data_IF_498902445352
#
_entry.id   IF_498902445352
#
_cell.length_a   1.000
_cell.length_b   1.000
_cell.length_c   1.000
_cell.angle_alpha   90.00
_cell.angle_beta   90.00
_cell.angle_gamma   90.00
#
_symmetry.space_group_name_H-M   'P 1'
#
loop_
_entity.id
_entity.type
_entity.pdbx_description
1 polymer ?
#
# COMPACT_ATOMS: atom_id res chain seq x y z
N UNK A 1 -23.74 2.11 -21.40
CA UNK A 1 -22.07 1.64 -21.88
C UNK A 1 -21.43 2.47 -20.63
N UNK A 2 -20.46 1.61 -20.30
CA UNK A 2 -20.08 2.30 -19.55
C UNK A 2 -19.04 4.46 -19.69
N UNK A 3 -19.07 4.81 -18.89
CA UNK A 3 -18.30 5.82 -19.15
C UNK A 3 -16.73 6.04 -19.17
N UNK A 4 -16.35 7.07 -19.93
CA UNK A 4 -15.00 6.97 -19.87
C UNK A 4 -14.41 6.98 -18.19
N UNK A 5 -14.97 7.56 -17.22
CA UNK A 5 -14.39 7.54 -16.00
C UNK A 5 -14.82 5.95 -15.13
N UNK A 6 -15.93 5.15 -15.65
CA UNK A 6 -15.72 4.07 -15.14
C UNK A 6 -14.50 2.79 -15.70
N UNK A 7 -15.01 3.18 -16.83
CA UNK A 7 -13.64 2.50 -17.63
C UNK A 7 -11.91 2.79 -16.80
N UNK A 8 -11.68 3.86 -16.50
CA UNK A 8 -10.40 4.14 -16.03
C UNK A 8 -10.35 3.76 -14.33
N UNK A 9 -11.50 3.48 -13.78
CA UNK A 9 -11.96 3.06 -12.31
C UNK A 9 -11.79 1.59 -12.55
N UNK A 10 -12.31 1.13 -13.55
CA UNK A 10 -12.58 -0.61 -13.36
C UNK A 10 -10.86 -0.62 -13.46
N UNK A 11 -10.09 -0.14 -14.55
CA UNK A 11 -8.18 -0.37 -14.83
C UNK A 11 -7.40 0.04 -13.72
N UNK A 12 -7.68 1.13 -12.97
CA UNK A 12 -7.05 1.64 -11.64
C UNK A 12 -7.59 0.20 -10.46
N UNK A 13 -8.67 -0.20 -10.82
CA UNK A 13 -9.17 -1.26 -9.82
C UNK A 13 -8.45 -2.60 -9.73
N UNK A 14 -8.20 -2.98 -10.99
CA UNK A 14 -6.92 -4.00 -11.52
C UNK A 14 -6.04 -3.69 -10.93
N UNK A 15 -5.24 -2.68 -11.04
CA UNK A 15 -3.78 -2.04 -10.87
C UNK A 15 -3.78 -2.22 -9.49
N UNK A 16 -4.63 -1.74 -8.90
CA UNK A 16 -4.76 -1.92 -7.58
C UNK A 16 -4.45 -3.09 -6.82
N UNK A 17 -4.84 -4.07 -7.69
CA UNK A 17 -4.25 -5.55 -7.38
C UNK A 17 -2.99 -5.54 -7.25
N UNK A 18 -2.51 -5.23 -8.31
CA UNK A 18 -0.87 -5.40 -8.45
C UNK A 18 -0.19 -4.54 -7.07
N UNK A 19 -0.71 -3.30 -6.63
CA UNK A 19 0.08 -2.62 -6.34
C UNK A 19 0.05 -3.38 -4.53
N UNK A 20 -1.18 -4.34 -4.74
CA UNK A 20 -1.56 -5.53 -2.75
C UNK A 20 -0.50 -6.47 -3.24
N UNK A 21 -0.13 -6.99 -4.33
CA UNK A 21 0.68 -7.67 -4.63
C UNK A 21 2.09 -7.58 -4.79
N UNK A 22 2.56 -6.29 -4.90
CA UNK A 22 3.59 -5.73 -5.04
C UNK A 22 4.17 -5.79 -3.20
N UNK A 23 3.03 -4.70 -2.41
CA UNK A 23 3.08 -4.67 -0.57
C UNK A 23 3.75 -5.89 -0.46
N UNK A 24 2.82 -7.28 -0.99
CA UNK A 24 3.30 -8.44 -0.44
C UNK A 24 4.15 -9.21 -0.66
N UNK A 25 5.18 -8.81 -1.64
CA UNK A 25 6.67 -8.72 -1.90
C UNK A 25 7.45 -8.10 -1.51
N UNK A 26 7.55 -7.17 -1.22
CA UNK A 26 7.75 -6.34 0.56
C UNK A 26 7.79 -6.61 1.66
N UNK A 27 6.68 -6.93 1.78
CA UNK A 27 6.58 -7.49 3.32
C UNK A 27 7.71 -9.00 3.33
N UNK A 28 7.42 -9.56 2.67
CA UNK A 28 8.03 -11.19 2.43
C UNK A 28 9.78 -10.91 2.60
N UNK A 29 10.14 -9.61 1.80
CA UNK A 29 11.55 -8.98 2.46
C UNK A 29 11.88 -9.06 3.38
N UNK A 30 11.23 -7.79 3.93
CA UNK A 30 11.00 -7.35 5.28
C UNK A 30 11.22 -8.71 6.52
N UNK A 31 10.25 -9.58 6.32
CA UNK A 31 10.16 -10.35 7.06
C UNK A 31 11.20 -11.64 7.16
N UNK A 32 11.59 -11.41 5.98
CA UNK A 32 13.23 -12.12 5.77
C UNK A 32 14.26 -11.55 6.53
N UNK A 33 14.44 -10.40 6.67
CA UNK A 33 15.46 -9.24 7.08
C UNK A 33 15.26 -10.08 8.53
N UNK A 34 14.39 -9.89 9.38
CA UNK A 34 13.39 -9.63 10.47
C UNK A 34 13.92 -11.22 11.32
N UNK A 35 13.60 -12.13 10.49
CA UNK A 35 13.73 -13.70 10.46
C UNK A 35 15.64 -13.32 10.77
N UNK A 36 16.40 -13.23 9.91
CA UNK A 36 17.66 -12.94 9.96
C UNK A 36 18.64 -13.06 11.14
N UNK A 37 17.54 -11.31 11.55
CA UNK A 37 17.70 -10.67 13.04
C UNK A 37 17.45 -11.75 13.84
N UNK A 38 16.80 -12.64 14.33
CA UNK A 38 16.01 -13.37 14.75
C UNK A 38 16.90 -14.45 15.36
N UNK A 39 17.50 -14.95 14.09
CA UNK A 39 18.69 -15.99 14.23
C UNK A 39 19.92 -15.95 14.69
N UNK A 40 20.31 -14.19 14.48
CA UNK A 40 21.46 -13.43 14.92
C UNK A 40 21.16 -13.42 16.47
N UNK A 41 19.78 -12.83 17.15
CA UNK A 41 19.96 -12.56 18.40
C UNK A 41 19.99 -13.77 19.24
N UNK A 42 19.29 -15.18 18.64
CA UNK A 42 19.22 -16.26 19.22
C UNK A 42 21.04 -16.69 19.51
N UNK A 43 21.76 -16.51 18.27
CA UNK A 43 22.63 -16.81 18.67
C UNK A 43 23.86 -16.05 20.06
N UNK A 44 23.57 -14.98 19.53
CA UNK A 44 24.62 -13.75 20.40
C UNK A 44 24.00 -14.18 21.75
N UNK A 45 22.25 -14.71 22.20
CA UNK A 45 21.99 -15.00 23.89
C UNK A 45 22.53 -16.35 23.76
N UNK A 46 22.90 -17.31 22.96
CA UNK A 46 23.42 -18.21 23.15
C UNK A 46 24.58 -19.02 23.73
N UNK A 47 25.69 -17.74 22.89
CA UNK A 47 27.14 -17.16 22.74
C UNK A 47 27.50 -16.80 24.52
N UNK A 48 26.42 -15.79 24.79
CA UNK A 48 26.53 -15.08 26.10
C UNK A 48 25.99 -15.61 27.56
N UNK A 49 25.16 -16.43 27.27
CA UNK A 49 24.51 -17.38 28.14
C UNK A 49 24.36 -16.16 29.47
N UNK A 50 23.89 -15.15 29.63
CA UNK A 50 23.78 -13.93 30.78
C UNK A 50 23.29 -14.97 32.07
N UNK A 51 24.27 -14.65 32.97
CA UNK A 51 23.48 -14.96 34.47
C UNK A 51 23.57 -13.77 35.08
N UNK A 52 23.74 -12.79 35.24
CA UNK A 52 23.74 -11.53 35.81
C UNK A 52 23.73 -10.11 35.11
N UNK A 53 23.26 -8.94 35.88
CA UNK A 53 23.77 -7.94 35.35
C UNK A 53 24.56 -7.44 33.91
N UNK A 54 25.76 -7.84 34.95
CA UNK A 54 26.93 -7.45 34.08
C UNK A 54 27.34 -7.61 32.77
N UNK A 55 27.07 -9.41 32.79
CA UNK A 55 27.14 -10.14 31.48
C UNK A 55 25.30 -9.73 30.86
N UNK A 56 24.77 -9.60 31.05
CA UNK A 56 23.70 -8.87 30.78
C UNK A 56 23.65 -7.65 29.43
N UNK A 57 24.49 -6.56 30.29
CA UNK A 57 24.55 -5.54 29.85
C UNK A 57 25.60 -5.48 28.41
N UNK A 58 26.30 -6.26 28.77
CA UNK A 58 27.70 -6.82 27.60
C UNK A 58 26.97 -7.47 26.48
N UNK A 59 25.92 -8.32 26.71
CA UNK A 59 25.21 -8.87 25.99
C UNK A 59 24.14 -7.79 24.89
N UNK A 60 23.62 -6.82 25.53
CA UNK A 60 22.61 -6.41 25.10
C UNK A 60 23.26 -5.15 24.28
N UNK A 61 24.94 -4.59 24.50
CA UNK A 61 25.28 -3.23 23.60
C UNK A 61 25.69 -4.28 22.08
N UNK A 62 25.91 -5.68 22.04
CA UNK A 62 25.93 -6.64 20.55
C UNK A 62 24.38 -6.48 20.49
N UNK A 63 23.00 -7.15 21.36
CA UNK A 63 21.73 -6.89 20.32
C UNK A 63 21.37 -6.01 20.07
N UNK A 64 21.40 -5.07 20.79
CA UNK A 64 21.27 -3.23 20.39
C UNK A 64 22.07 -2.97 18.85
N UNK A 65 23.43 -3.35 18.62
CA UNK A 65 24.13 -3.41 17.41
C UNK A 65 22.94 -4.04 16.09
N UNK A 66 22.93 -5.43 16.71
CA UNK A 66 22.24 -5.89 15.82
C UNK A 66 20.65 -5.55 14.92
N UNK A 67 19.75 -4.93 16.11
CA UNK A 67 18.71 -4.18 16.15
C UNK A 67 18.87 -2.85 15.18
N UNK A 68 19.92 -2.13 15.31
CA UNK A 68 20.14 -0.96 14.74
C UNK A 68 20.63 -1.45 13.21
N UNK A 69 21.31 -2.35 12.96
CA UNK A 69 22.17 -2.47 11.78
C UNK A 69 20.92 -3.10 10.78
N UNK A 70 20.06 -3.97 10.87
CA UNK A 70 19.16 -4.58 10.25
C UNK A 70 17.66 -3.63 10.38
N UNK A 71 17.66 -2.90 11.23
CA UNK A 71 16.21 -1.70 11.08
C UNK A 71 16.58 -0.47 10.53
N UNK A 72 17.96 -0.22 10.39
CA UNK A 72 18.47 0.69 9.42
C UNK A 72 18.65 0.30 7.79
N UNK A 73 18.89 -0.81 7.38
CA UNK A 73 18.82 -1.30 5.98
C UNK A 73 17.29 -1.35 5.56
N UNK A 74 16.83 -1.94 6.45
CA UNK A 74 14.94 -2.29 6.02
C UNK A 74 14.90 -0.76 6.38
N UNK A 75 15.06 0.40 6.95
CA UNK A 75 14.76 1.78 6.49
C UNK A 75 15.07 2.14 5.39
N UNK A 76 16.37 2.08 5.11
CA UNK A 76 16.79 2.50 3.95
C UNK A 76 16.17 1.95 2.59
N UNK A 77 15.78 0.80 2.39
CA UNK A 77 15.85 0.38 1.24
C UNK A 77 14.14 0.22 1.00
N UNK A 78 13.38 0.17 2.16
CA UNK A 78 12.02 0.68 1.92
C UNK A 78 11.42 2.05 1.23
N UNK A 79 12.79 3.56 1.99
CA UNK A 79 12.49 4.85 1.26
C UNK A 79 12.74 4.76 0.05
N UNK A 80 14.59 3.79 -0.59
CA UNK A 80 14.38 4.33 -1.80
C UNK A 80 13.31 3.36 -2.62
N UNK A 81 12.83 2.31 -2.74
CA UNK A 81 11.60 1.90 -3.26
C UNK A 81 10.48 2.36 -3.12
N UNK A 82 10.07 3.40 -1.70
CA UNK A 82 9.01 4.61 -2.15
C UNK A 82 9.04 5.54 -2.83
N UNK A 83 10.64 6.18 -3.51
CA UNK A 83 10.76 6.59 -4.24
C UNK A 83 10.63 6.29 -5.61
N UNK A 84 10.72 5.37 -6.04
CA UNK A 84 10.92 4.39 -7.17
C UNK A 84 9.29 4.37 -7.36
N UNK A 85 8.28 3.72 -6.63
CA UNK A 85 7.28 3.38 -6.75
C UNK A 85 6.40 4.79 -6.64
N UNK A 86 6.67 5.94 -6.50
CA UNK A 86 5.87 6.85 -6.59
C UNK A 86 6.40 7.48 -7.92
N UNK A 87 7.27 7.17 -8.19
CA UNK A 87 7.66 7.39 -10.41
C UNK A 87 6.95 6.56 -10.77
N UNK A 88 6.60 5.26 -10.33
CA UNK A 88 5.59 4.16 -11.05
C UNK A 88 4.42 4.50 -11.25
N UNK A 89 4.01 4.92 -9.98
CA UNK A 89 2.34 5.15 -10.22
C UNK A 89 1.82 6.60 -10.78
N UNK A 90 3.01 7.48 -10.27
CA UNK A 90 2.18 8.65 -11.41
C UNK A 90 2.44 8.28 -13.55
N UNK A 91 3.44 7.79 -13.41
CA UNK A 91 3.53 6.92 -15.06
C UNK A 91 2.16 5.60 -15.15
N UNK A 92 2.61 4.75 -13.96
CA UNK A 92 1.10 3.85 -14.24
C UNK A 92 -0.39 4.65 -14.39
N UNK A 93 -0.34 5.51 -13.94
CA UNK A 93 -1.53 6.20 -13.75
C UNK A 93 -1.93 6.59 -15.23
N UNK A 94 -0.90 7.52 -15.53
CA UNK A 94 -0.63 8.11 -16.72
C UNK A 94 -1.21 7.17 -18.19
N UNK A 95 0.00 5.97 -18.25
CA UNK A 95 -0.25 4.80 -18.88
C UNK A 95 -1.51 4.12 -19.23
N UNK A 96 -2.09 4.13 -17.85
CA UNK A 96 -3.47 3.34 -18.26
C UNK A 96 -5.08 4.77 -18.52
N UNK A 97 -4.39 5.77 -18.59
CA UNK A 97 -5.38 6.71 -18.85
C UNK A 97 -5.36 6.59 -19.97
N UNK A 98 -4.41 7.10 -20.44
CA UNK A 98 -3.93 6.71 -22.05
C UNK A 98 -4.88 5.77 -22.75
N UNK A 99 -4.24 4.61 -22.30
CA UNK A 99 -4.99 3.23 -22.92
C UNK A 99 -6.41 3.36 -23.34
N UNK A 100 -6.62 3.61 -22.01
CA UNK A 100 -8.46 3.42 -22.07
C UNK A 100 -9.26 4.68 -22.75
N UNK A 101 -8.13 5.98 -22.99
CA UNK A 101 -8.74 6.72 -23.79
C UNK A 101 -7.92 7.00 -25.44
N UNK A 102 -7.13 6.10 -25.44
CA UNK A 102 -6.48 5.38 -26.78
C UNK A 102 -6.05 6.94 -26.66
N UNK A 103 -4.99 7.59 -26.57
CA UNK A 103 -4.93 8.96 -26.91
C UNK A 103 -3.77 9.56 -25.33
N UNK A 104 -2.85 9.99 -25.42
CA UNK A 104 -1.99 11.38 -24.36
C UNK A 104 -3.04 12.00 -23.32
N UNK A 105 -3.89 11.20 -22.77
CA UNK A 105 -4.53 12.39 -21.86
C UNK A 105 -3.78 12.46 -20.77
N UNK A 106 -3.75 13.30 -20.06
CA UNK A 106 -3.25 13.80 -18.81
C UNK A 106 -1.67 13.15 -18.76
N UNK A 107 -0.93 13.72 -19.72
CA UNK A 107 0.27 12.69 -19.54
C UNK A 107 1.35 13.27 -18.72
N UNK A 108 0.93 14.18 -17.68
CA UNK A 108 2.18 15.26 -16.80
C UNK A 108 2.20 14.39 -15.70
N UNK A 109 3.86 13.65 -15.66
CA UNK A 109 4.48 12.79 -14.26
C UNK A 109 4.33 13.97 -12.98
N UNK A 110 4.48 13.29 -11.90
CA UNK A 110 5.05 14.20 -10.87
C UNK A 110 6.40 14.72 -11.38
N UNK A 111 6.64 15.65 -10.30
CA UNK A 111 8.24 16.24 -10.39
C UNK A 111 8.90 15.49 -9.71
N UNK A 112 10.16 15.90 -9.34
CA UNK A 112 11.35 14.75 -8.63
C UNK A 112 11.16 15.20 -7.14
N UNK A 113 11.08 16.64 -6.66
CA UNK A 113 10.90 17.38 -5.64
C UNK A 113 9.30 16.68 -5.00
N UNK A 114 8.38 16.61 -5.96
CA UNK A 114 7.32 16.20 -5.09
C UNK A 114 7.19 14.70 -4.64
N UNK A 115 8.13 13.99 -5.68
CA UNK A 115 8.47 12.61 -5.13
C UNK A 115 9.10 12.44 -3.87
N UNK A 116 10.51 13.07 -3.77
CA UNK A 116 11.25 13.08 -2.40
C UNK A 116 10.40 13.59 -1.07
N UNK A 117 9.35 14.26 -1.43
CA UNK A 117 8.42 15.82 -0.29
C UNK A 117 7.51 13.57 -0.38
N UNK A 118 6.87 13.19 -0.82
CA UNK A 118 5.57 12.00 -0.57
C UNK A 118 6.27 11.08 0.36
N UNK A 119 7.70 10.67 0.09
CA UNK A 119 8.20 9.89 0.89
C UNK A 119 8.82 10.07 2.19
N UNK A 120 9.50 11.33 2.62
CA UNK A 120 9.96 12.05 3.38
C UNK A 120 9.14 12.12 4.47
N UNK A 121 8.07 13.13 3.70
CA UNK A 121 6.51 13.92 4.87
C UNK A 121 5.62 13.05 4.91
N UNK A 122 5.59 11.25 4.03
CA UNK A 122 4.60 10.33 4.11
C UNK A 122 4.31 10.04 5.27
N UNK A 123 2.90 10.57 5.97
CA UNK A 123 2.22 10.77 7.05
C UNK A 123 1.38 9.15 7.54
N UNK A 124 2.21 7.86 7.98
CA UNK A 124 0.93 6.97 8.64
C UNK A 124 0.29 7.35 8.88
N UNK A 125 -1.54 6.99 9.05
CA UNK A 125 -2.59 7.86 10.04
C UNK A 125 -2.25 7.23 11.29
N UNK A 126 -3.09 7.83 12.32
CA UNK A 126 -3.78 7.63 13.10
C UNK A 126 -1.80 8.70 14.39
N UNK A 127 -2.07 8.81 13.93
CA UNK A 127 -1.12 10.09 15.01
C UNK A 127 -1.26 11.88 15.04
N UNK A 128 -1.97 12.22 16.24
CA UNK A 128 -2.18 13.15 16.25
C UNK A 128 -0.58 14.06 15.96
N UNK A 129 0.63 14.01 15.73
CA UNK A 129 1.97 14.15 15.74
C UNK A 129 2.61 13.53 14.81
N UNK A 130 1.57 13.40 13.32
CA UNK A 130 1.93 13.56 12.05
C UNK A 130 3.56 12.61 11.72
N UNK A 131 3.69 11.59 12.72
CA UNK A 131 5.05 9.88 12.50
C UNK A 131 4.70 9.86 10.69
N UNK A 132 6.61 10.31 10.37
CA UNK A 132 6.82 10.00 8.82
C UNK A 132 7.19 8.39 9.10
N UNK A 133 7.48 7.73 7.85
CA UNK A 133 7.37 6.33 7.50
C UNK A 133 8.83 6.07 8.58
N UNK A 134 9.82 6.64 8.10
CA UNK A 134 11.16 6.53 9.04
C UNK A 134 11.35 6.74 10.41
N UNK A 135 10.24 7.32 10.95
CA UNK A 135 10.04 7.58 12.30
C UNK A 135 9.41 6.49 12.92
N UNK A 136 8.23 5.91 12.35
CA UNK A 136 7.70 4.33 12.48
C UNK A 136 9.16 3.49 12.46
N UNK A 137 9.79 3.37 11.46
CA UNK A 137 10.64 1.98 11.52
C UNK A 137 11.60 2.38 12.53
N UNK A 138 12.03 3.61 13.21
CA UNK A 138 12.85 3.99 14.11
C UNK A 138 11.63 3.49 15.99
N UNK A 139 10.77 3.77 15.54
CA UNK A 139 9.69 3.48 17.07
C UNK A 139 9.76 2.16 17.07
N UNK A 140 9.63 1.08 15.83
CA UNK A 140 9.77 -0.35 15.77
C UNK A 140 11.51 -0.86 16.75
N UNK A 141 12.23 -0.24 15.91
CA UNK A 141 13.36 -0.89 16.33
C UNK A 141 13.87 -0.29 17.90
N UNK A 142 13.42 0.83 18.33
CA UNK A 142 13.55 1.15 19.89
C UNK A 142 12.60 0.33 20.56
N UNK A 143 11.40 -0.29 20.05
CA UNK A 143 10.48 -0.75 20.84
C UNK A 143 10.95 -2.28 20.90
N UNK A 144 11.17 -2.80 20.06
CA UNK A 144 11.92 -3.72 19.93
C UNK A 144 13.71 -4.55 20.82
N UNK A 145 14.28 -3.30 21.09
CA UNK A 145 15.64 -3.23 22.04
C UNK A 145 15.18 -3.14 23.30
N UNK A 146 13.60 -2.56 23.66
CA UNK A 146 12.96 -2.48 25.02
C UNK A 146 12.47 -3.77 24.97
N UNK A 147 12.15 -4.20 24.63
CA UNK A 147 11.35 -5.77 24.63
C UNK A 147 11.94 -6.59 25.25
N UNK A 148 12.93 -6.42 23.78
CA UNK A 148 14.09 -7.31 24.41
C UNK A 148 15.03 -7.18 25.83
N UNK A 149 15.17 -5.84 25.87
CA UNK A 149 15.88 -5.96 27.30
C UNK A 149 15.13 -6.19 28.35
N UNK A 150 14.00 -5.80 28.45
CA UNK A 150 13.09 -6.04 29.89
C UNK A 150 12.98 -7.25 29.65
N UNK A 151 12.55 -8.73 28.31
CA UNK A 151 12.21 -9.86 29.07
C UNK A 151 13.93 -10.38 29.19
N UNK A 152 14.64 -9.82 28.94
CA UNK A 152 16.49 -10.69 29.45
C UNK A 152 16.36 -10.18 30.83
N UNK A 153 15.83 -9.20 30.87
CA UNK A 153 16.17 -8.79 32.79
C UNK A 153 15.55 -9.19 33.53
N UNK A 154 13.88 -9.56 33.30
CA UNK A 154 13.12 -10.16 33.82
C UNK A 154 13.69 -11.89 33.70
N UNK A 155 13.95 -12.23 32.69
CA UNK A 155 14.52 -13.91 33.11
C UNK A 155 15.66 -13.76 34.25
N UNK A 156 16.77 -12.72 34.04
CA UNK A 156 17.68 -12.77 34.91
C UNK A 156 17.16 -12.77 36.37
N UNK A 157 16.76 -11.74 36.58
CA UNK A 157 15.79 -11.58 38.40
C UNK A 157 15.27 -12.57 38.37
N UNK A 158 14.64 -13.53 37.66
CA UNK A 158 13.50 -14.60 38.00
C UNK A 158 14.46 -16.15 37.64
N UNK A 159 15.32 -16.44 37.93
CA UNK A 159 16.61 -17.46 37.34
C UNK A 159 16.12 -18.31 36.27
N UNK A 160 15.20 -17.69 35.26
CA UNK A 160 14.73 -18.33 34.07
C UNK A 160 16.20 -19.04 33.45
N UNK A 161 15.90 -20.58 32.97
CA UNK A 161 16.62 -21.12 31.63
C UNK A 161 17.34 -20.19 30.82
N UNK A 162 18.05 -20.41 30.01
CA UNK A 162 18.78 -20.06 28.79
C UNK A 162 17.27 -20.57 27.79
N UNK A 163 16.55 -21.73 27.81
CA UNK A 163 15.86 -21.56 27.05
C UNK A 163 14.41 -20.80 26.96
N UNK A 164 14.36 -20.29 28.70
CA UNK A 164 13.19 -19.40 28.22
C UNK A 164 13.62 -17.95 27.63
N UNK A 165 14.83 -17.59 28.28
CA UNK A 165 15.43 -16.48 27.46
C UNK A 165 15.43 -16.25 25.72
N UNK A 166 15.46 -17.83 25.00
CA UNK A 166 14.74 -18.20 23.61
C UNK A 166 13.75 -17.79 23.15
N UNK A 167 13.03 -18.54 24.24
CA UNK A 167 11.46 -18.23 24.22
C UNK A 167 11.09 -16.96 24.12
N UNK A 168 11.12 -16.14 24.77
CA UNK A 168 11.51 -14.24 24.71
C UNK A 168 11.30 -13.97 23.59
N UNK A 169 12.40 -14.74 22.81
CA UNK A 169 12.94 -13.99 21.67
C UNK A 169 12.19 -14.78 20.22
N UNK A 170 11.95 -16.12 19.93
CA UNK A 170 11.43 -16.69 19.13
C UNK A 170 9.77 -16.93 19.61
N UNK A 171 9.37 -16.90 20.71
CA UNK A 171 7.91 -17.17 21.26
C UNK A 171 8.38 -18.60 21.23
N UNK A 172 6.62 -19.50 22.13
CA UNK A 172 6.32 -20.68 22.43
C UNK A 172 6.23 -21.20 21.14
N UNK A 173 6.60 -22.63 21.07
CA UNK A 173 6.19 -23.70 20.11
C UNK A 173 4.40 -24.30 20.66
N UNK A 174 4.06 -24.07 21.53
CA UNK A 174 2.59 -24.55 22.02
C UNK A 174 1.84 -23.38 21.33
N UNK A 175 2.18 -22.01 21.27
CA UNK A 175 0.95 -20.77 21.01
C UNK A 175 1.67 -20.52 19.55
N UNK A 176 2.25 -21.68 18.43
CA UNK A 176 2.79 -21.30 17.55
C UNK A 176 4.08 -19.97 16.94
N UNK A 177 5.30 -20.04 18.57
CA UNK A 177 5.59 -18.53 18.02
C UNK A 177 4.96 -17.10 18.28
N UNK A 178 3.38 -17.11 18.26
CA UNK A 178 3.16 -15.60 18.43
C UNK A 178 3.43 -14.96 19.66
N UNK A 179 3.92 -15.02 20.58
CA UNK A 179 3.74 -14.69 21.04
C UNK A 179 5.27 -14.39 21.94
N UNK A 180 6.13 -14.55 20.66
CA UNK A 180 7.48 -13.23 20.72
C UNK A 180 7.90 -12.40 20.56
N UNK A 181 8.78 -11.91 20.86
CA UNK A 181 8.78 -10.35 20.89
C UNK A 181 9.32 -10.16 19.35
N UNK A 182 9.84 -11.20 18.47
CA UNK A 182 9.82 -10.98 17.24
C UNK A 182 8.48 -11.14 16.24
N UNK A 183 7.67 -11.90 16.70
CA UNK A 183 6.72 -11.73 16.06
C UNK A 183 6.00 -10.81 15.87
N UNK A 184 5.87 -10.32 17.36
CA UNK A 184 4.69 -9.33 17.09
C UNK A 184 5.50 -7.76 16.56
N UNK A 185 6.78 -8.06 16.33
CA UNK A 185 7.57 -6.85 15.54
C UNK A 185 7.43 -7.19 13.96
N UNK A 186 7.67 -8.49 13.12
CA UNK A 186 7.25 -9.02 12.18
C UNK A 186 5.85 -8.60 11.61
N UNK A 187 4.55 -8.42 12.86
CA UNK A 187 3.02 -8.16 12.56
C UNK A 187 3.46 -6.91 12.05
N UNK A 188 4.13 -6.02 12.80
CA UNK A 188 4.39 -4.31 12.91
C UNK A 188 4.69 -3.67 11.77
N UNK A 189 5.69 -4.68 11.20
CA UNK A 189 6.67 -3.93 10.20
C UNK A 189 6.10 -4.85 8.63
N UNK A 190 4.69 -5.70 8.92
CA UNK A 190 3.54 -6.08 7.47
C UNK A 190 2.94 -4.99 7.63
N UNK A 191 2.10 -4.34 8.74
CA UNK A 191 0.79 -3.44 9.09
C UNK A 191 1.59 -1.96 8.20
N UNK A 192 2.95 -1.48 8.69
CA UNK A 192 3.46 -0.02 8.51
C UNK A 192 4.22 -0.37 6.78
N UNK A 193 4.46 -1.65 6.02
CA UNK A 193 4.68 -1.77 5.03
C UNK A 193 3.37 -1.64 3.71
N UNK A 194 2.24 -1.97 4.23
CA UNK A 194 0.92 -2.18 3.52
C UNK A 194 0.53 -0.24 3.58
N UNK A 195 0.50 -0.04 4.57
CA UNK A 195 -0.03 1.67 4.73
C UNK A 195 0.96 2.47 4.31
N UNK A 196 2.18 2.49 4.60
CA UNK A 196 3.35 3.11 3.38
C UNK A 196 3.02 2.80 1.98
N UNK A 197 3.17 1.38 1.59
CA UNK A 197 2.70 1.53 -0.12
C UNK A 197 1.28 2.03 -0.49
N UNK A 198 0.10 2.46 0.74
CA UNK A 198 -1.27 3.02 0.38
C UNK A 198 -0.46 4.46 0.79
N UNK A 199 -0.24 5.13 1.52
CA UNK A 199 0.30 6.52 1.44
C UNK A 199 1.11 7.39 0.21
N UNK A 200 2.20 6.03 -0.31
CA UNK A 200 2.72 6.67 -1.62
C UNK A 200 1.88 6.55 -2.59
N UNK A 201 1.19 5.38 -3.12
CA UNK A 201 0.37 5.53 -4.21
C UNK A 201 -0.35 6.67 -4.17
N UNK A 202 -1.06 6.41 -3.01
CA UNK A 202 -2.71 8.08 -3.11
C UNK A 202 -2.17 9.34 -3.14
N UNK A 203 -0.88 9.70 -2.22
CA UNK A 203 -0.26 11.05 -2.48
C UNK A 203 0.10 11.01 -3.77
N UNK A 204 1.20 10.21 -4.80
CA UNK A 204 1.50 9.94 -6.33
C UNK A 204 0.32 10.43 -7.20
N UNK A 205 -0.58 9.16 -7.04
CA UNK A 205 -2.29 9.81 -7.86
C UNK A 205 -2.73 11.00 -7.53
N UNK A 206 -3.09 11.45 -6.25
CA UNK A 206 -3.26 13.06 -5.84
C UNK A 206 -2.71 13.66 -6.23
N UNK A 207 -1.49 14.16 -6.02
CA UNK A 207 -0.17 15.29 -6.90
C UNK A 207 -0.21 14.69 -8.58
N UNK A 208 -0.11 13.61 -9.10
CA UNK A 208 -0.81 13.23 -10.34
C UNK A 208 -1.91 13.73 -11.04
N UNK A 209 -3.17 13.63 -10.60
CA UNK A 209 -4.43 14.28 -10.81
C UNK A 209 -4.51 16.38 -10.76
N UNK A 210 -3.78 16.66 -9.40
CA UNK A 210 -3.87 17.51 -9.11
C UNK A 210 -3.11 18.81 -10.80
N UNK A 211 -1.70 17.97 -10.87
CA UNK A 211 -1.27 18.27 -12.17
C UNK A 211 -1.54 18.58 -13.73
N UNK A 212 -2.34 17.34 -13.45
CA UNK A 212 -3.59 17.38 -14.89
C UNK A 212 -4.54 18.09 -14.86
N UNK A 213 -5.02 18.75 -13.60
CA UNK A 213 -6.27 19.45 -13.62
C UNK A 213 -6.51 20.26 -15.04
N UNK A 214 -5.86 20.13 -15.99
CA UNK A 214 -6.50 21.05 -17.34
C UNK A 214 -7.71 19.44 -18.10
N UNK A 215 -7.01 18.10 -17.51
CA UNK A 215 -8.10 17.18 -18.17
C UNK A 215 -8.91 16.51 -16.89
N UNK A 216 -8.12 16.47 -15.62
CA UNK A 216 -8.95 15.74 -14.58
C UNK A 216 -9.22 17.54 -13.75
N UNK A 217 -11.01 16.40 -13.74
CA UNK A 217 -11.81 18.33 -12.79
C UNK A 217 -12.30 17.69 -11.78
N UNK A 218 -12.18 16.54 -11.14
CA UNK A 218 -12.17 15.61 -9.53
C UNK A 218 -11.50 14.74 -9.30
N UNK A 219 -11.67 13.95 -8.36
CA UNK A 219 -11.31 12.99 -7.75
C UNK A 219 -12.52 11.94 -6.90
N UNK A 220 -11.98 10.49 -6.78
CA UNK A 220 -12.83 9.77 -6.15
C UNK A 220 -12.80 8.89 -5.43
N UNK A 221 -12.82 8.58 -3.86
CA UNK A 221 -12.56 7.55 -3.26
C UNK A 221 -12.86 6.25 -3.68
N UNK A 222 -12.53 5.17 -3.85
CA UNK A 222 -12.31 3.77 -3.89
C UNK A 222 -11.99 3.19 -3.27
N UNK A 223 -12.75 1.90 -2.57
CA UNK A 223 -12.30 1.10 -1.53
C UNK A 223 -12.45 -0.21 -1.88
N UNK A 224 -11.44 -1.31 -1.67
CA UNK A 224 -12.07 -2.53 -2.28
C UNK A 224 -13.13 -2.98 -0.37
N UNK A 225 -14.28 -3.59 -0.78
CA UNK A 225 -15.02 -4.06 -0.07
C UNK A 225 -15.35 -5.49 -0.53
N UNK A 226 -14.16 -5.88 0.93
CA UNK A 226 -14.15 -7.07 2.00
C UNK A 226 -14.83 -7.23 2.64
N UNK A 227 -14.44 -8.84 3.80
CA UNK A 227 -14.75 -8.86 5.15
C UNK A 227 -13.58 -7.94 5.45
N UNK A 228 -12.61 -7.18 5.76
CA UNK A 228 -11.36 -6.59 6.24
C UNK A 228 -12.01 -5.14 5.91
N UNK A 229 -12.61 -4.80 4.98
CA UNK A 229 -13.00 -3.10 4.83
C UNK A 229 -13.50 -2.63 6.17
N UNK A 230 -13.17 -1.75 6.82
CA UNK A 230 -13.85 -0.76 7.93
C UNK A 230 -14.59 -0.04 7.86
N UNK A 231 -15.95 0.18 8.16
CA UNK A 231 -16.83 0.96 8.16
C UNK A 231 -16.64 2.54 7.76
N UNK A 232 -15.87 2.94 8.12
CA UNK A 232 -15.03 4.27 7.38
C UNK A 232 -14.38 4.34 5.95
N UNK A 233 -13.94 3.37 5.44
CA UNK A 233 -14.02 2.73 4.09
C UNK A 233 -15.11 2.72 3.00
N UNK A 234 -15.73 1.62 3.98
CA UNK A 234 -17.18 1.91 3.40
C UNK A 234 -17.96 2.43 3.33
N UNK A 235 -18.44 4.14 4.28
CA UNK A 235 -18.96 4.71 4.00
C UNK A 235 -18.32 5.90 3.11
N UNK A 236 -16.75 6.30 3.08
CA UNK A 236 -16.30 6.94 1.97
C UNK A 236 -16.13 6.20 0.73
N UNK A 237 -16.87 5.17 0.46
CA UNK A 237 -16.51 4.43 -0.80
C UNK A 237 -17.63 5.36 -1.79
N UNK A 238 -17.12 5.90 -3.26
CA UNK A 238 -17.54 6.41 -3.81
C UNK A 238 -17.57 7.71 -4.04
N UNK A 239 -17.12 8.37 -2.27
CA UNK A 239 -17.41 9.86 -1.97
C UNK A 239 -16.29 10.47 -3.29
N UNK A 240 -16.47 11.85 -4.17
CA UNK A 240 -15.47 12.88 -4.63
C UNK A 240 -15.66 13.81 -4.72
N UNK A 241 -14.79 14.43 -4.73
CA UNK A 241 -14.91 16.41 -4.89
C UNK A 241 -13.93 16.63 -6.25
N UNK A 242 -14.49 17.80 -6.79
CA UNK A 242 -13.62 18.65 -7.71
C UNK A 242 -12.11 19.11 -7.37
N UNK A 243 -11.68 18.76 -8.44
CA UNK A 243 -9.81 20.00 -7.96
C UNK A 243 -9.69 21.34 -9.07
N UNK A 244 -9.45 22.07 -8.29
CA UNK A 244 -8.27 22.05 -6.74
C UNK A 244 -9.08 22.54 -5.88
N UNK A 245 -10.29 23.10 -6.16
CA UNK A 245 -11.39 23.65 -4.90
C UNK A 245 -12.14 22.54 -3.93
N UNK A 246 -11.92 21.27 -4.10
CA UNK A 246 -12.29 19.95 -3.45
C UNK A 246 -13.37 20.37 -2.72
N UNK A 247 -14.46 21.08 -3.61
CA UNK A 247 -16.05 20.90 -3.40
C UNK A 247 -16.49 19.91 -3.64
N UNK A 248 -17.56 19.37 -3.25
CA UNK A 248 -18.28 18.10 -2.96
C UNK A 248 -18.87 17.90 -4.50
N UNK A 249 -18.80 16.57 -4.73
CA UNK A 249 -20.00 16.14 -5.96
C UNK A 249 -21.31 16.09 -4.80
N UNK A 250 -22.57 15.91 -5.92
CA UNK A 250 -23.44 15.46 -5.22
C UNK A 250 -23.45 13.83 -4.69
N UNK A 251 -24.09 14.29 -3.47
CA UNK A 251 -24.15 12.97 -2.41
C UNK A 251 -23.02 12.71 -1.80
N UNK A 252 -21.22 13.41 -1.85
CA UNK A 252 -20.78 13.36 -1.59
C UNK A 252 -20.82 14.77 0.14
N UNK A 253 -19.99 13.94 1.20
CA UNK A 253 -20.26 15.25 2.33
C UNK A 253 -18.92 16.71 1.87
N UNK A 254 -19.17 17.80 2.82
CA UNK A 254 -19.07 19.10 2.52
C UNK A 254 -17.11 19.15 2.63
N UNK A 255 -16.08 18.30 3.36
CA UNK A 255 -15.23 18.17 3.66
C UNK A 255 -14.75 17.38 2.98
N UNK A 256 -13.67 17.58 2.24
CA UNK A 256 -12.37 16.65 1.69
C UNK A 256 -11.85 16.40 3.54
N UNK A 257 -11.48 14.92 3.25
CA UNK A 257 -10.47 14.66 4.91
C UNK A 257 -9.07 14.28 4.35
N UNK A 258 -8.73 14.60 3.68
CA UNK A 258 -7.38 14.29 2.89
C UNK A 258 -7.19 12.62 1.98
N UNK A 259 -6.39 12.52 1.40
CA UNK A 259 -6.09 11.55 0.77
C UNK A 259 -5.93 9.98 1.42
N UNK A 260 -6.24 8.95 1.38
CA UNK A 260 -5.92 7.82 1.92
C UNK A 260 -4.53 7.77 2.41
N UNK A 261 -4.12 6.42 2.85
CA UNK A 261 -5.06 5.81 3.76
C UNK A 261 -5.11 6.58 5.21
N UNK A 262 -6.44 6.42 5.75
CA UNK A 262 -7.08 7.30 6.47
C UNK A 262 -6.66 6.65 8.25
N UNK A 263 -6.67 4.95 8.13
CA UNK A 263 -5.81 4.09 9.23
C UNK A 263 -5.14 3.04 8.66
N UNK A 264 -4.79 2.16 9.99
CA UNK A 264 -3.56 1.17 9.36
C UNK A 264 -4.38 0.53 8.55
N UNK A 265 -3.74 -0.36 7.51
CA UNK A 265 -3.97 -1.16 6.28
C UNK A 265 -5.40 -1.00 5.76
N UNK A 266 -5.28 0.25 5.09
CA UNK A 266 -6.32 1.01 4.92
C UNK A 266 -6.73 0.25 3.27
N UNK A 267 -7.98 0.36 2.71
CA UNK A 267 -8.29 -0.55 1.44
C UNK A 267 -8.54 0.79 0.32
N UNK A 268 -8.18 1.85 0.54
CA UNK A 268 -8.98 2.87 0.42
C UNK A 268 -7.62 3.43 -1.17
N UNK A 269 -8.25 3.62 -2.06
CA UNK A 269 -7.27 4.56 -3.08
C UNK A 269 -8.33 5.44 -4.01
N UNK A 270 -7.27 6.39 -4.77
CA UNK A 270 -7.92 7.73 -5.72
C UNK A 270 -8.31 7.07 -6.64
N UNK A 271 -9.42 7.12 -7.38
CA UNK A 271 -9.40 7.64 -8.71
C UNK A 271 -9.77 8.83 -9.40
N UNK A 272 -9.25 9.41 -10.65
CA UNK A 272 -9.15 10.88 -11.51
C UNK A 272 -10.77 10.39 -11.79
N UNK A 273 -11.26 11.70 -11.39
CA UNK A 273 -12.61 12.09 -12.50
C UNK A 273 -12.12 12.93 -13.60
N UNK A 274 -12.38 12.80 -14.94
CA UNK A 274 -12.29 13.35 -15.97
C UNK A 274 -13.24 14.57 -16.61
N UNK A 275 -13.06 15.66 -16.20
CA UNK A 275 -13.92 16.66 -17.27
C UNK A 275 -15.13 15.89 -18.16
N UNK A 276 -16.23 17.04 -18.56
CA UNK A 276 -17.25 16.46 -19.54
C UNK A 276 -16.17 16.85 -20.89
N UNK A 277 -16.89 15.68 -22.05
CA UNK A 277 -16.06 16.30 -23.62
C UNK A 277 -16.11 17.62 -23.77
N UNK A 278 -16.83 18.52 -23.18
CA UNK A 278 -17.13 19.97 -23.17
C UNK A 278 -15.90 20.47 -22.34
N UNK A 279 -15.66 20.10 -21.12
CA UNK A 279 -14.70 20.80 -20.71
C UNK A 279 -13.13 20.58 -20.98
N UNK A 280 -12.95 18.96 -21.39
CA UNK A 280 -11.75 19.06 -21.90
C UNK A 280 -11.53 19.47 -23.50
N UNK A 281 -12.07 19.47 -23.56
CA UNK A 281 -12.14 19.69 -25.53
C UNK A 281 -11.06 20.79 -25.99
N UNK A 282 -11.31 21.88 -25.47
CA UNK A 282 -10.65 23.17 -25.62
C UNK A 282 -9.17 22.77 -24.97
N UNK A 283 -8.41 21.93 -24.73
CA UNK A 283 -7.67 21.60 -23.72
C UNK A 283 -6.37 20.64 -24.48
N UNK A 284 -7.49 19.77 -25.56
CA UNK A 284 -6.92 18.64 -26.21
C UNK A 284 -6.08 19.27 -28.03
N UNK A 285 -5.23 18.81 -28.32
CA UNK A 285 -4.56 18.93 -29.50
C UNK A 285 -5.68 18.64 -30.45
N UNK A 286 -5.51 19.47 -31.42
CA UNK A 286 -6.76 19.22 -32.41
C UNK A 286 -7.05 17.98 -33.57
N UNK A 287 -6.16 16.84 -33.66
CA UNK A 287 -6.27 15.43 -33.92
C UNK A 287 -6.38 14.82 -33.06
N UNK A 288 -6.04 14.70 -32.01
CA UNK A 288 -6.96 14.11 -30.52
C UNK A 288 -8.35 14.47 -30.55
N UNK A 289 -8.51 15.88 -30.63
CA UNK A 289 -9.97 16.10 -30.33
C UNK A 289 -10.88 15.38 -31.13
N UNK A 290 -10.31 15.50 -32.38
CA UNK A 290 -11.05 14.54 -33.62
C UNK A 290 -11.32 13.18 -33.28
N UNK A 291 -9.83 12.75 -33.20
CA UNK A 291 -10.00 11.21 -32.71
C UNK A 291 -11.21 11.10 -31.35
N UNK A 292 -11.18 11.30 -30.35
CA UNK A 292 -12.20 11.45 -29.06
C UNK A 292 -13.49 11.47 -29.58
N UNK A 293 -14.20 12.51 -30.35
CA UNK A 293 -15.07 13.34 -30.80
C UNK A 293 -16.09 11.97 -31.62
N UNK A 294 -15.19 11.52 -32.66
CA UNK A 294 -15.58 9.88 -33.32
C UNK A 294 -16.14 9.17 -32.27
N UNK A 295 -15.20 9.00 -31.19
CA UNK A 295 -15.47 7.73 -29.88
C UNK A 295 -16.36 8.24 -28.71
N UNK A 296 -17.01 9.26 -28.92
CA UNK A 296 -17.32 9.32 -27.40
C UNK A 296 -19.42 9.03 -27.61
N UNK A 297 -19.54 8.91 -28.59
CA UNK A 297 -21.19 7.51 -28.35
C UNK A 297 -20.59 6.48 -28.00
N UNK A 298 -19.50 6.13 -28.25
CA UNK A 298 -19.57 4.18 -27.94
C UNK A 298 -18.84 4.40 -26.46
N UNK A 299 -17.55 5.49 -26.11
CA UNK A 299 -17.28 5.60 -24.73
C UNK A 299 -17.73 7.11 -23.96
N UNK A 300 -18.65 7.82 -23.91
CA UNK A 300 -19.08 8.70 -23.07
C UNK A 300 -18.01 9.41 -22.11
N UNK A 301 -18.03 10.59 -22.38
CA UNK A 301 -16.86 11.34 -21.32
C UNK A 301 -18.21 12.78 -20.86
N UNK A 302 -18.76 12.18 -19.72
CA UNK A 302 -19.92 12.87 -19.35
C UNK A 302 -19.45 13.43 -17.86
N UNK A 303 -18.55 13.72 -17.44
CA UNK A 303 -17.68 14.76 -16.25
C UNK A 303 -17.96 14.47 -15.01
N UNK A 304 -18.51 13.24 -14.83
CA UNK A 304 -19.13 12.45 -13.80
C UNK A 304 -18.32 11.49 -12.90
N UNK A 305 -18.44 11.07 -11.67
CA UNK A 305 -18.21 10.73 -11.14
C UNK A 305 -18.43 8.95 -11.55
N UNK A 306 -17.39 7.75 -11.35
CA UNK A 306 -17.92 6.41 -11.82
C UNK A 306 -19.06 6.11 -10.50
N UNK A 307 -20.05 5.40 -10.85
CA UNK A 307 -20.91 4.32 -9.81
C UNK A 307 -19.87 3.92 -8.87
N UNK A 308 -20.67 4.21 -7.66
CA UNK A 308 -19.82 2.94 -6.20
C UNK A 308 -19.38 2.27 -6.76
N UNK A 309 -17.75 2.18 -6.53
CA UNK A 309 -17.06 1.44 -6.89
C UNK A 309 -17.22 0.08 -6.14
N UNK A 310 -17.64 -0.87 -7.06
CA UNK A 310 -17.42 -2.19 -6.46
C UNK A 310 -16.66 -3.64 -6.79
N UNK A 311 -16.02 -3.97 -6.08
CA UNK A 311 -15.03 -5.14 -6.68
C UNK A 311 -15.42 -6.40 -7.47
N UNK A 312 -16.72 -6.60 -6.41
CA UNK A 312 -17.49 -7.94 -6.95
C UNK A 312 -18.16 -7.43 -8.12
N UNK A 313 -18.51 -6.65 -8.56
CA UNK A 313 -18.94 -5.93 -9.88
C UNK A 313 -17.75 -5.80 -11.25
N UNK A 314 -17.12 -5.28 -10.66
CA UNK A 314 -15.79 -5.42 -11.54
C UNK A 314 -15.22 -6.59 -11.81
N UNK A 315 -15.43 -7.52 -10.73
CA UNK A 315 -14.98 -8.83 -11.43
C UNK A 315 -15.62 -9.87 -11.69
N UNK A 316 -16.87 -9.90 -11.77
CA UNK A 316 -18.08 -9.59 -12.52
C UNK A 316 -18.06 -9.88 -14.10
N UNK A 317 -17.56 -8.21 -14.59
CA UNK A 317 -17.48 -7.95 -15.43
C UNK A 317 -16.51 -8.07 -16.84
N UNK A 318 -15.42 -8.61 -16.27
CA UNK A 318 -14.10 -9.32 -16.58
C UNK A 318 -14.24 -10.38 -17.44
N UNK A 319 -13.84 -10.48 -18.20
CA UNK A 319 -14.13 -12.26 -18.84
C UNK A 319 -12.89 -13.40 -18.40
N UNK A 320 -13.76 -14.55 -18.55
CA UNK A 320 -12.34 -15.34 -17.64
C UNK A 320 -11.12 -15.23 -17.85
N UNK A 321 -10.33 -15.08 -18.99
CA UNK A 321 -9.04 -14.96 -19.29
C UNK A 321 -8.66 -13.88 -18.47
N UNK A 322 -9.12 -12.68 -18.31
CA UNK A 322 -8.76 -11.30 -17.80
C UNK A 322 -8.57 -12.05 -15.87
N UNK A 323 -9.93 -11.92 -15.48
CA UNK A 323 -10.08 -12.81 -13.95
C UNK A 323 -9.14 -14.00 -13.55
N UNK A 324 -8.36 -15.19 -14.76
CA UNK A 324 -7.44 -16.05 -14.35
C UNK A 324 -6.16 -15.09 -15.00
N UNK A 325 -6.07 -13.99 -15.38
CA UNK A 325 -4.87 -13.18 -15.18
C UNK A 325 -4.10 -12.36 -14.15
N UNK A 326 -5.71 -12.10 -13.37
CA UNK A 326 -5.56 -10.90 -12.36
C UNK A 326 -5.73 -11.80 -11.07
N UNK A 327 -6.46 -12.58 -11.19
CA UNK A 327 -6.37 -13.63 -9.82
C UNK A 327 -5.86 -14.66 -9.32
N UNK A 328 -5.42 -15.67 -10.95
CA UNK A 328 -4.83 -16.54 -10.71
C UNK A 328 -5.99 -17.94 -10.87
N UNK A 329 -5.69 -18.58 -11.96
CA UNK A 329 -6.73 -19.56 -12.37
C UNK A 329 -7.15 -20.44 -11.16
N UNK A 330 -6.15 -20.99 -10.05
CA UNK A 330 -5.96 -22.10 -8.65
C UNK A 330 -6.95 -21.27 -7.77
N UNK A 331 -7.18 -19.64 -7.31
CA UNK A 331 -7.14 -19.01 -6.95
C UNK A 331 -8.68 -18.67 -7.16
N UNK A 332 -8.92 -18.42 -8.24
CA UNK A 332 -10.49 -18.60 -9.12
C UNK A 332 -11.29 -19.71 -8.79
N UNK A 333 -10.69 -20.58 -8.56
CA UNK A 333 -11.44 -21.79 -8.78
C UNK A 333 -11.82 -22.22 -7.34
N UNK A 334 -10.91 -21.68 -6.60
CA UNK A 334 -11.28 -22.14 -4.94
C UNK A 334 -12.15 -21.26 -4.96
N UNK A 335 -12.21 -19.92 -5.30
CA UNK A 335 -13.51 -18.81 -5.01
C UNK A 335 -14.70 -18.92 -5.43
N UNK A 336 -14.68 -19.76 -6.81
CA UNK A 336 -16.06 -20.13 -7.61
C UNK A 336 -16.52 -21.02 -6.80
N UNK A 337 -15.79 -21.93 -6.06
CA UNK A 337 -16.28 -23.48 -5.47
C UNK A 337 -16.52 -22.88 -3.82
N UNK A 338 -16.42 -21.71 -3.53
CA UNK A 338 -16.87 -21.21 -2.20
C UNK A 338 -15.88 -21.85 -1.01
N UNK A 339 -14.57 -22.03 -1.59
CA UNK A 339 -13.31 -22.28 -0.50
C UNK A 339 -12.91 -21.20 0.26
N UNK A 340 -12.73 -20.25 -0.83
CA UNK A 340 -11.63 -19.00 -0.03
C UNK A 340 -13.09 -17.54 -0.17
N UNK A 341 -12.84 -16.66 0.69
CA UNK A 341 -13.61 -15.36 0.84
C UNK A 341 -12.88 -14.37 0.00
N UNK A 342 -13.73 -13.09 -0.65
CA UNK A 342 -13.73 -12.36 -1.45
C UNK A 342 -12.18 -11.94 -0.56
N UNK A 343 -12.00 -11.88 0.62
CA UNK A 343 -10.82 -10.91 1.43
C UNK A 343 -9.46 -12.25 0.89
N UNK A 344 -9.77 -13.33 1.18
CA UNK A 344 -8.77 -14.32 0.72
C UNK A 344 -8.31 -14.10 -1.09
N UNK A 345 -9.14 -14.07 -1.47
CA UNK A 345 -9.19 -13.58 -3.28
C UNK A 345 -8.08 -12.33 -3.45
N UNK A 346 -8.49 -11.60 -3.23
CA UNK A 346 -7.94 -9.60 -2.98
C UNK A 346 -6.54 -9.67 -2.23
N UNK A 347 -6.12 -10.39 -1.23
CA UNK A 347 -5.25 -10.42 -0.69
C UNK A 347 -4.06 -10.90 -1.31
N UNK A 348 -4.07 -11.55 -2.27
CA UNK A 348 -2.78 -12.39 -2.79
C UNK A 348 -1.89 -12.70 -2.94
N UNK A 349 -1.75 -13.15 -1.44
CA UNK A 349 -0.96 -13.60 -0.94
C UNK A 349 -0.40 -15.01 -1.65
N UNK A 350 1.05 -15.41 -2.04
CA UNK A 350 1.85 -16.21 -2.54
C UNK A 350 2.05 -15.82 -4.18
N UNK A 351 1.19 -14.91 -4.55
CA UNK A 351 1.34 -14.01 -6.29
C UNK A 351 2.25 -12.83 -5.70
N UNK A 352 3.46 -12.54 -5.35
CA UNK A 352 4.08 -10.86 -5.36
C UNK A 352 4.22 -10.45 -6.28
N UNK A 353 4.48 -9.38 -6.38
CA UNK A 353 5.22 -8.68 -7.32
C UNK A 353 6.89 -7.93 -6.78
N UNK A 354 7.66 -7.73 -7.96
CA UNK A 354 8.83 -6.89 -7.46
C UNK A 354 8.42 -5.63 -7.99
N UNK A 355 9.37 -4.69 -7.79
CA UNK A 355 9.33 -3.42 -8.42
C UNK A 355 9.47 -3.70 -9.58
N UNK A 356 10.73 -3.92 -10.20
CA UNK A 356 10.81 -4.36 -11.73
C UNK A 356 10.08 -5.25 -12.37
N UNK A 357 9.17 -6.03 -11.73
CA UNK A 357 7.73 -6.50 -12.56
C UNK A 357 6.52 -5.43 -12.18
N UNK A 358 6.64 -4.48 -11.57
CA UNK A 358 5.41 -3.64 -11.37
C UNK A 358 5.43 -2.76 -12.52
N UNK A 359 7.10 -2.05 -12.67
CA UNK A 359 7.19 -1.15 -13.49
C UNK A 359 7.01 -1.57 -14.96
N UNK A 360 7.73 -2.97 -15.97
CA UNK A 360 7.60 -3.40 -16.78
C UNK A 360 6.05 -3.39 -16.80
N UNK A 361 5.32 -3.78 -16.35
CA UNK A 361 3.69 -3.34 -16.91
C UNK A 361 3.61 -2.46 -17.13
N UNK A 362 3.66 -1.22 -16.90
CA UNK A 362 3.59 0.03 -17.50
C UNK A 362 4.60 0.82 -18.07
N UNK A 363 5.94 0.23 -18.76
CA UNK A 363 7.10 1.01 -18.97
C UNK A 363 6.48 1.02 -20.86
N UNK A 364 5.49 0.12 -21.40
CA UNK A 364 5.01 0.60 -22.97
C UNK A 364 4.38 1.79 -22.78
#
# INVERSE_FOLDING_TARGET
MPTINERVDEVLSQHDLDLIRYANGQIKDVVSEINNLQAELITLIKTAEPKNRTTLEALLVQVNSAIDRSYASIALKSVDEFKELARIESKAVSTITERVFRAPIAPKLIDENVVLKIVDDGLAPNTADGMTIRSRWNKQRDGLKLNTRDGLNYAIQNNQSLDDMLRIIRGNKSLNFKDGVIFKNKKAAETLIRTATDTVVNASRLNTYIKNKDTVKGIQVNAILDSRTTILCRTRNGWAWHLPSYRPFVGTPRRFMGSPPWHFNCRSTLSPIFGSLEDIQATLDPALNKEILKRNKSLPIDGKPAPTPSFSKMLKSMSKAEQEAVLGKGRLELYNAGKITLSDLVNQQGRTLTLAELKERYDT
#
